data_IF_900647701312
#
_entry.id   IF_900647701312
#
_cell.length_a   1.000
_cell.length_b   1.000
_cell.length_c   1.000
_cell.angle_alpha   90.00
_cell.angle_beta   90.00
_cell.angle_gamma   90.00
#
_symmetry.space_group_name_H-M   'P 1'
#
loop_
_entity.id
_entity.type
_entity.pdbx_description
1 polymer ?
#
# COMPACT_ATOMS: atom_id res chain seq x y z
N UNK A 1 8.58 11.37 -14.14
CA UNK A 1 7.59 10.26 -13.39
C UNK A 1 8.50 10.04 -11.91
N UNK A 2 9.20 10.00 -11.86
CA UNK A 2 10.32 9.44 -10.63
C UNK A 2 9.58 10.13 -9.58
N UNK A 3 10.05 11.68 -9.47
CA UNK A 3 9.69 12.51 -8.29
C UNK A 3 8.45 11.93 -7.84
N UNK A 4 7.33 11.77 -9.17
CA UNK A 4 5.97 11.93 -8.19
C UNK A 4 5.71 10.83 -7.88
N UNK A 5 5.97 9.31 -7.89
CA UNK A 5 6.15 7.96 -7.60
C UNK A 5 6.77 8.03 -6.27
N UNK A 6 7.68 8.69 -5.79
CA UNK A 6 8.72 8.49 -5.20
C UNK A 6 7.71 9.75 -3.95
N UNK A 7 7.05 10.89 -3.77
CA UNK A 7 6.46 11.83 -3.02
C UNK A 7 4.84 10.84 -3.18
N UNK A 8 4.58 10.03 -3.74
CA UNK A 8 3.04 9.32 -3.39
C UNK A 8 3.54 8.18 -2.37
N UNK A 9 4.74 7.76 -2.53
CA UNK A 9 4.89 6.59 -1.81
C UNK A 9 5.27 7.02 -0.36
N UNK A 10 5.90 8.00 -0.27
CA UNK A 10 6.20 9.03 1.39
C UNK A 10 4.89 9.78 1.21
N UNK A 11 4.00 9.63 0.85
CA UNK A 11 2.46 10.25 1.60
C UNK A 11 2.25 8.85 1.78
N UNK A 12 1.93 7.68 1.37
CA UNK A 12 1.21 6.58 2.02
C UNK A 12 1.84 6.27 3.09
N UNK A 13 3.25 5.74 3.05
CA UNK A 13 3.97 5.64 4.70
C UNK A 13 3.21 6.66 5.43
N UNK A 14 3.36 7.93 5.61
CA UNK A 14 2.81 8.82 6.31
C UNK A 14 1.27 8.33 6.58
N UNK A 15 0.48 8.40 5.31
CA UNK A 15 -0.47 7.62 6.17
C UNK A 15 -0.43 6.46 6.79
N UNK A 16 0.19 5.50 6.27
CA UNK A 16 0.26 4.00 7.59
C UNK A 16 0.47 4.39 8.31
N UNK A 17 1.48 5.22 8.84
CA UNK A 17 1.64 5.45 9.97
C UNK A 17 0.72 6.02 10.80
N UNK A 18 -0.10 6.83 10.36
CA UNK A 18 -1.33 7.68 11.38
C UNK A 18 -2.52 6.58 11.23
N UNK A 19 -2.84 5.57 9.91
CA UNK A 19 -3.49 4.50 10.12
C UNK A 19 -3.16 3.67 11.31
N UNK A 20 -2.20 3.19 11.56
CA UNK A 20 -1.68 2.16 12.51
C UNK A 20 -1.59 3.27 13.84
N UNK A 21 -1.32 4.24 14.23
CA UNK A 21 -1.21 5.35 15.42
C UNK A 21 -2.73 5.22 15.56
N UNK A 22 -3.45 5.28 14.89
CA UNK A 22 -4.84 5.30 15.28
C UNK A 22 -5.93 4.18 15.19
N UNK A 23 -5.10 2.93 15.32
CA UNK A 23 -5.57 2.17 15.51
C UNK A 23 -5.09 1.79 17.07
N UNK A 24 -4.53 2.06 17.61
CA UNK A 24 -3.92 2.47 19.20
C UNK A 24 -4.35 3.40 20.11
N UNK A 25 -4.39 4.50 19.37
CA UNK A 25 -4.71 5.55 19.98
C UNK A 25 -5.54 6.55 19.05
N UNK A 26 -6.94 5.97 18.92
CA UNK A 26 -7.96 6.69 18.36
C UNK A 26 -7.59 8.20 18.41
N UNK A 27 -7.80 9.16 16.56
CA UNK A 27 -8.14 10.78 16.78
C UNK A 27 -9.80 10.68 17.09
N UNK A 28 -9.31 12.31 17.22
CA UNK A 28 -11.05 12.87 17.59
C UNK A 28 -11.69 12.85 16.83
N UNK A 29 -13.08 12.86 16.75
CA UNK A 29 -14.25 13.18 15.89
C UNK A 29 -13.99 12.19 14.69
N UNK A 30 -14.17 12.91 13.91
CA UNK A 30 -14.78 12.07 12.27
C UNK A 30 -13.74 12.21 11.40
N UNK A 31 -12.18 12.63 12.57
CA UNK A 31 -10.57 12.25 11.16
C UNK A 31 -10.45 10.86 12.18
N UNK A 32 -10.60 9.93 13.24
CA UNK A 32 -10.98 8.22 12.99
C UNK A 32 -11.91 7.78 12.22
N UNK A 33 -12.87 8.14 12.11
CA UNK A 33 -13.67 7.13 11.13
C UNK A 33 -13.43 7.33 9.71
N UNK A 34 -13.14 8.51 8.94
CA UNK A 34 -12.42 9.09 8.18
C UNK A 34 -11.03 8.23 7.84
N UNK A 35 -9.76 8.37 9.02
CA UNK A 35 -8.70 7.32 8.78
C UNK A 35 -8.89 5.95 8.74
N UNK A 36 -9.72 5.52 9.41
CA UNK A 36 -10.36 4.02 9.75
C UNK A 36 -10.95 3.24 8.48
N UNK A 37 -11.63 4.04 7.65
CA UNK A 37 -12.88 3.97 6.34
C UNK A 37 -11.40 3.64 5.48
N UNK A 38 -10.53 4.97 5.00
CA UNK A 38 -9.35 5.06 4.05
C UNK A 38 -8.67 3.75 4.66
N UNK A 39 -8.10 3.96 5.67
CA UNK A 39 -7.16 3.04 5.56
C UNK A 39 -7.40 1.57 5.76
N UNK A 40 -9.00 1.19 5.75
CA UNK A 40 -9.37 -0.51 5.65
C UNK A 40 -9.58 -0.40 4.08
N UNK A 41 -10.32 0.50 3.26
CA UNK A 41 -10.60 0.42 2.34
C UNK A 41 -9.18 0.33 1.24
N UNK A 42 -8.08 1.22 1.42
CA UNK A 42 -6.90 1.19 0.58
C UNK A 42 -6.12 -0.54 1.11
N UNK A 43 -6.27 -1.09 2.50
CA UNK A 43 -5.71 -2.55 2.70
C UNK A 43 -6.11 -3.29 1.83
N UNK A 44 -7.96 -3.09 1.67
CA UNK A 44 -8.57 -3.90 1.05
C UNK A 44 -7.94 -4.11 -0.42
N UNK A 45 -7.61 -3.29 -1.43
CA UNK A 45 -7.43 -2.67 -2.34
C UNK A 45 -6.34 -3.32 -2.49
N UNK A 46 -5.32 -2.80 -2.02
CA UNK A 46 -3.50 -3.53 -2.26
C UNK A 46 -3.46 -4.98 -1.80
N UNK A 47 -4.46 -5.31 -0.62
CA UNK A 47 -4.76 -6.63 -0.81
C UNK A 47 -5.27 -8.09 -2.16
N UNK A 48 -6.02 -6.99 -2.85
CA UNK A 48 -6.96 -7.42 -4.13
C UNK A 48 -5.46 -7.36 -5.04
N UNK A 49 -4.77 -6.32 -4.85
CA UNK A 49 -3.77 -6.17 -5.81
C UNK A 49 -2.60 -6.91 -6.06
N UNK A 50 -2.24 -7.48 -4.69
CA UNK A 50 -1.16 -8.85 -4.24
C UNK A 50 -1.55 -9.58 -5.03
N UNK A 51 -3.14 -10.38 -4.88
CA UNK A 51 -3.82 -11.46 -5.08
C UNK A 51 -4.10 -11.47 -7.13
N UNK A 52 -3.92 -10.39 -7.75
CA UNK A 52 -4.02 -10.51 -8.98
C UNK A 52 -2.54 -10.39 -9.80
N UNK A 53 -1.99 -9.70 -9.04
CA UNK A 53 -0.66 -9.51 -9.60
C UNK A 53 0.68 -10.77 -9.14
N UNK A 54 0.50 -11.53 -7.90
CA UNK A 54 0.88 -12.31 -7.45
C UNK A 54 1.92 -13.49 -8.77
N UNK A 55 0.80 -13.90 -9.96
CA UNK A 55 1.23 -15.29 -10.74
C UNK A 55 2.49 -14.27 -11.47
N UNK A 56 2.22 -12.82 -12.09
CA UNK A 56 3.01 -11.96 -12.75
C UNK A 56 4.64 -11.72 -11.92
N UNK A 57 4.42 -11.24 -10.61
CA UNK A 57 5.29 -10.82 -10.05
C UNK A 57 6.15 -12.11 -9.57
N UNK A 58 5.75 -13.46 -9.70
CA UNK A 58 6.29 -14.48 -9.71
C UNK A 58 7.22 -14.89 -10.70
N UNK A 59 6.74 -15.25 -12.15
CA UNK A 59 7.06 -15.17 -13.65
C UNK A 59 8.28 -14.43 -13.35
N UNK A 60 8.80 -13.19 -13.18
CA UNK A 60 9.86 -11.98 -13.16
C UNK A 60 10.75 -12.45 -12.23
N UNK A 61 10.52 -13.59 -11.18
CA UNK A 61 11.93 -13.62 -9.80
C UNK A 61 11.41 -13.15 -9.20
N UNK A 62 10.21 -12.19 -8.81
CA UNK A 62 9.50 -10.93 -7.77
C UNK A 62 8.68 -11.96 -6.75
N UNK A 63 9.36 -13.20 -6.15
CA UNK A 63 7.90 -14.38 -5.44
C UNK A 63 9.09 -14.25 -3.69
N UNK A 64 8.06 -13.81 -2.93
CA UNK A 64 8.51 -13.53 -1.49
C UNK A 64 7.96 -12.44 -0.58
N UNK A 65 7.79 -12.94 0.77
CA UNK A 65 7.00 -12.53 2.11
C UNK A 65 7.19 -11.00 1.37
N UNK A 66 8.27 -10.65 1.10
CA UNK A 66 8.66 -9.12 0.97
C UNK A 66 8.04 -8.36 -0.36
N UNK A 67 7.56 -8.95 -0.90
CA UNK A 67 6.82 -8.47 -1.98
C UNK A 67 5.22 -8.05 -1.76
N UNK A 68 5.21 -9.13 -0.84
CA UNK A 68 3.67 -8.97 -0.64
C UNK A 68 3.77 -7.94 0.83
N UNK A 69 4.47 -7.41 1.43
CA UNK A 69 4.78 -6.48 2.02
C UNK A 69 4.70 -5.48 1.56
N UNK A 70 5.50 -5.25 0.40
CA UNK A 70 5.75 -4.28 -0.60
C UNK A 70 4.54 -3.49 -1.31
N UNK A 71 3.49 -4.37 -1.96
CA UNK A 71 2.67 -4.67 -2.76
C UNK A 71 1.80 -3.79 -2.01
N UNK A 72 1.80 -4.30 -0.26
CA UNK A 72 1.07 -4.33 0.60
C UNK A 72 0.84 -2.04 0.91
N UNK A 73 2.14 -2.31 1.58
CA UNK A 73 2.79 -0.79 1.61
C UNK A 73 1.93 0.44 0.21
N UNK A 74 2.39 -0.13 -1.22
CA UNK A 74 2.74 0.77 -1.77
C UNK A 74 1.67 0.52 -2.90
N UNK A 75 1.22 -0.52 -3.35
CA UNK A 75 0.46 -0.93 -4.05
C UNK A 75 1.03 -1.13 -5.71
N UNK A 76 0.72 -0.38 -6.65
CA UNK A 76 0.54 0.11 -7.81
C UNK A 76 1.95 0.48 -8.27
N UNK A 77 2.00 1.71 -7.46
CA UNK A 77 3.83 2.04 -7.12
C UNK A 77 4.72 1.42 -7.22
N UNK A 78 4.84 0.05 -6.45
CA UNK A 78 5.63 -0.99 -6.41
C UNK A 78 5.55 -1.81 -7.71
N UNK A 79 4.47 -2.81 -7.52
CA UNK A 79 4.93 -3.75 -8.72
C UNK A 79 4.41 -3.39 -10.43
N UNK A 80 3.91 -2.20 -10.75
CA UNK A 80 3.79 -1.63 -11.69
C UNK A 80 5.12 -2.14 -12.61
N UNK A 81 5.75 -0.50 -11.45
CA UNK A 81 7.56 -0.49 -12.21
C UNK A 81 8.37 -1.65 -12.51
N UNK A 82 7.94 -3.03 -11.83
CA UNK A 82 8.87 -4.08 -11.60
C UNK A 82 8.23 -4.63 -13.32
N UNK A 83 6.96 -5.05 -13.81
CA UNK A 83 6.41 -5.22 -14.87
C UNK A 83 6.53 -4.32 -15.95
N UNK A 84 6.92 -3.39 -15.72
CA UNK A 84 7.71 -2.85 -16.76
C UNK A 84 9.18 -3.10 -17.56
N UNK A 85 8.79 -3.58 -18.81
CA UNK A 85 10.15 -4.15 -19.81
C UNK A 85 10.98 -3.14 -19.65
#
# INVERSE_FOLDING_TARGET
>A
MDKFIAFNKLLLLGFWLVFIANIFMPLTGAADQWVMLIGLTMLIVHLIEFVVMRKQLKSRGHSGLMNFVWVTLFGLFYWKPLLRD
#
